data_IF_041740075861
#
_entry.id   IF_041740075861
#
_cell.length_a   1.000
_cell.length_b   1.000
_cell.length_c   1.000
_cell.angle_alpha   90.00
_cell.angle_beta   90.00
_cell.angle_gamma   90.00
#
_symmetry.space_group_name_H-M   'P 1'
#
loop_
_entity.id
_entity.type
_entity.pdbx_description
1 polymer ?
#
# COMPACT_ATOMS: atom_id res chain seq x y z
N UNK A 1 -8.92 -27.72 28.02
CA UNK A 1 -9.30 -26.12 27.81
C UNK A 1 -10.78 -26.74 26.72
N UNK A 2 -11.91 -26.26 26.93
CA UNK A 2 -13.36 -26.34 26.25
C UNK A 2 -12.93 -24.88 25.10
N UNK A 3 -12.99 -25.02 24.22
CA UNK A 3 -13.23 -24.34 23.27
C UNK A 3 -14.72 -23.84 22.83
N UNK A 4 -15.56 -23.16 22.83
CA UNK A 4 -17.55 -22.51 22.29
C UNK A 4 -16.77 -21.74 21.28
N UNK A 5 -16.71 -21.80 19.99
CA UNK A 5 -16.90 -21.43 19.09
C UNK A 5 -17.94 -20.55 19.25
N UNK A 6 -18.27 -18.69 19.24
CA UNK A 6 -19.66 -18.49 19.04
C UNK A 6 -19.56 -17.20 17.86
N UNK A 7 -20.08 -17.66 16.64
CA UNK A 7 -20.14 -17.24 15.41
C UNK A 7 -21.48 -16.23 15.15
N UNK A 8 -22.39 -16.10 16.22
CA UNK A 8 -23.83 -15.71 16.21
C UNK A 8 -23.44 -14.14 15.86
N UNK A 9 -22.25 -13.41 17.01
CA UNK A 9 -22.10 -11.99 16.61
C UNK A 9 -21.13 -11.92 14.84
N UNK A 10 -20.52 -12.83 14.84
CA UNK A 10 -19.80 -12.19 13.22
C UNK A 10 -20.74 -12.47 12.14
N UNK A 11 -21.90 -13.00 12.27
CA UNK A 11 -23.52 -12.91 11.87
C UNK A 11 -24.39 -11.66 11.73
N UNK A 12 -23.64 -11.44 13.00
CA UNK A 12 -24.88 -10.36 13.49
C UNK A 12 -23.74 -8.85 12.91
N UNK A 13 -22.80 -8.85 12.92
CA UNK A 13 -22.10 -7.71 12.75
C UNK A 13 -21.60 -7.80 10.70
N UNK A 14 -22.36 -8.67 9.88
CA UNK A 14 -22.24 -8.77 8.51
C UNK A 14 -22.18 -7.93 7.74
N UNK A 15 -23.02 -6.42 7.91
CA UNK A 15 -22.73 -4.92 7.62
C UNK A 15 -21.75 -4.55 7.34
N UNK A 16 -21.29 -4.96 8.99
CA UNK A 16 -19.38 -3.92 8.97
C UNK A 16 -18.54 -4.77 8.22
N UNK A 17 -18.79 -6.17 8.14
CA UNK A 17 -17.72 -6.87 7.53
C UNK A 17 -18.05 -6.72 5.99
N UNK A 18 -18.92 -6.57 5.42
CA UNK A 18 -19.22 -5.99 4.01
C UNK A 18 -18.87 -4.74 3.65
N UNK A 19 -18.83 -3.77 4.68
CA UNK A 19 -18.35 -2.17 4.29
C UNK A 19 -16.53 -2.52 4.44
N UNK A 20 -16.29 -3.13 5.14
CA UNK A 20 -14.94 -3.71 5.35
C UNK A 20 -13.89 -3.97 3.88
N UNK A 21 -15.00 -5.37 3.49
CA UNK A 21 -14.70 -5.89 2.06
C UNK A 21 -14.62 -4.87 1.04
N UNK A 22 -15.73 -4.16 0.98
CA UNK A 22 -15.41 -3.27 0.11
C UNK A 22 -14.25 -2.41 0.12
N UNK A 23 -14.01 -1.50 1.68
CA UNK A 23 -13.36 -0.71 1.26
C UNK A 23 -11.84 -1.27 1.03
N UNK A 24 -11.24 -2.39 1.68
CA UNK A 24 -10.68 -3.31 0.92
C UNK A 24 -10.32 -3.22 -0.20
N UNK A 25 -11.33 -3.89 -1.71
CA UNK A 25 -11.25 -3.88 -2.22
C UNK A 25 -10.97 -2.67 -3.20
N UNK A 26 -11.74 -1.38 -3.25
CA UNK A 26 -11.44 -0.11 -3.69
C UNK A 26 -10.29 0.09 -2.83
N UNK A 27 -9.66 0.17 -1.65
CA UNK A 27 -8.35 0.66 -1.76
C UNK A 27 -7.18 -0.43 -2.67
N UNK A 28 -7.52 -1.61 -2.66
CA UNK A 28 -6.65 -2.45 -3.53
C UNK A 28 -6.64 -2.28 -4.84
N UNK A 29 -7.88 -2.07 -5.50
CA UNK A 29 -7.75 -1.54 -6.88
C UNK A 29 -7.44 -0.61 -7.28
N UNK A 30 -7.35 0.50 -6.68
CA UNK A 30 -6.51 2.08 -6.73
C UNK A 30 -5.59 2.30 -6.99
N UNK A 31 -4.83 1.28 -5.48
CA UNK A 31 -3.53 0.84 -5.53
C UNK A 31 -2.52 0.42 -5.79
N UNK A 32 -3.22 -0.44 -6.45
CA UNK A 32 -2.48 -1.39 -7.44
C UNK A 32 -2.70 -0.73 -9.18
N UNK A 33 -3.72 0.10 -9.44
CA UNK A 33 -4.05 0.58 -10.33
C UNK A 33 -2.87 1.61 -10.95
N UNK A 34 -2.69 3.09 -9.38
CA UNK A 34 -2.01 3.41 -9.34
C UNK A 34 -0.21 2.96 -9.44
N UNK A 35 0.26 1.73 -8.52
CA UNK A 35 1.12 1.33 -8.42
C UNK A 35 1.34 0.88 -9.90
N UNK A 36 0.53 0.24 -10.65
CA UNK A 36 1.29 -0.03 -11.94
C UNK A 36 1.44 0.67 -12.83
N UNK A 37 0.30 1.52 -12.95
CA UNK A 37 1.13 3.29 -13.69
C UNK A 37 2.39 3.70 -13.60
N UNK A 38 3.15 3.48 -11.77
CA UNK A 38 3.97 3.98 -11.57
C UNK A 38 5.41 3.42 -12.04
N UNK A 39 4.95 1.91 -11.84
CA UNK A 39 5.82 0.69 -12.14
C UNK A 39 6.42 1.33 -13.14
N UNK A 40 4.96 0.87 -14.80
CA UNK A 40 5.36 1.13 -16.32
C UNK A 40 6.16 2.44 -16.33
N UNK A 41 5.69 3.07 -15.98
CA UNK A 41 6.39 4.75 -16.52
C UNK A 41 7.59 4.52 -16.18
N UNK A 42 8.51 4.54 -14.65
CA UNK A 42 9.60 3.81 -13.77
C UNK A 42 10.27 2.96 -14.79
N UNK A 43 9.46 1.67 -15.34
CA UNK A 43 10.15 0.72 -16.53
C UNK A 43 10.40 1.34 -17.54
N UNK A 44 9.31 2.19 -18.15
CA UNK A 44 9.66 2.34 -19.54
C UNK A 44 10.81 3.24 -19.01
N UNK A 45 11.38 4.40 -18.56
CA UNK A 45 12.36 5.64 -17.97
C UNK A 45 13.73 4.72 -17.91
N UNK A 46 13.61 3.41 -17.14
CA UNK A 46 14.44 2.71 -16.98
C UNK A 46 15.56 1.79 -18.43
N UNK A 47 14.01 1.84 -19.59
CA UNK A 47 14.89 1.51 -20.93
C UNK A 47 14.87 2.64 -21.35
N UNK A 48 14.31 3.63 -21.48
CA UNK A 48 14.71 4.64 -22.83
C UNK A 48 14.95 5.70 -22.41
N UNK A 49 15.42 6.09 -21.05
CA UNK A 49 15.44 7.72 -20.32
C UNK A 49 16.84 7.66 -20.35
N UNK A 50 17.13 8.74 -19.77
CA UNK A 50 18.59 9.14 -19.65
C UNK A 50 19.26 8.79 -18.61
N UNK A 51 20.40 8.57 -18.73
CA UNK A 51 21.16 8.02 -17.29
C UNK A 51 20.76 8.41 -16.36
N UNK A 52 20.26 9.97 -15.79
CA UNK A 52 20.31 10.45 -14.45
C UNK A 52 18.37 10.14 -14.05
N UNK A 53 17.60 10.23 -14.94
CA UNK A 53 16.31 9.29 -14.76
C UNK A 53 16.56 7.94 -14.58
N UNK A 54 17.40 6.87 -15.00
CA UNK A 54 17.73 5.41 -14.88
C UNK A 54 17.93 5.79 -13.52
N UNK A 55 18.98 6.44 -13.13
CA UNK A 55 19.54 6.20 -11.70
C UNK A 55 17.86 6.85 -10.59
N UNK A 56 17.41 8.10 -10.96
CA UNK A 56 16.46 8.45 -9.90
C UNK A 56 15.62 7.38 -9.22
N UNK A 57 14.84 6.31 -10.68
CA UNK A 57 14.09 5.79 -10.76
C UNK A 57 14.48 3.95 -9.70
N UNK A 58 15.78 4.02 -10.09
CA UNK A 58 16.59 2.63 -9.67
C UNK A 58 16.68 3.09 -8.06
N UNK A 59 17.13 4.31 -7.30
CA UNK A 59 16.81 4.81 -6.05
C UNK A 59 15.26 5.10 -5.42
N UNK A 60 14.69 5.31 -6.18
CA UNK A 60 13.35 5.31 -5.74
C UNK A 60 12.84 3.69 -5.53
N UNK A 61 12.84 2.87 -6.56
CA UNK A 61 12.59 1.37 -6.56
C UNK A 61 13.57 0.16 -5.18
N UNK A 62 14.61 0.90 -5.25
CA UNK A 62 15.66 0.40 -4.20
C UNK A 62 14.71 0.52 -2.72
N UNK A 63 14.76 1.91 -2.54
CA UNK A 63 14.60 2.54 -1.05
C UNK A 63 12.81 1.96 -0.78
N UNK A 64 11.81 2.01 -1.87
CA UNK A 64 10.76 1.40 -1.83
C UNK A 64 10.56 0.04 -1.24
N UNK A 65 11.12 -0.83 -1.92
CA UNK A 65 11.40 -2.31 -1.92
C UNK A 65 12.15 -2.41 -0.97
N UNK A 66 13.16 -2.02 -0.36
CA UNK A 66 14.04 -2.24 0.73
C UNK A 66 13.54 -2.00 2.02
N UNK A 67 12.89 -0.78 2.13
CA UNK A 67 11.63 -0.65 3.26
C UNK A 67 10.43 -1.43 3.59
N UNK A 68 10.25 -2.10 5.10
CA UNK A 68 9.12 -2.43 5.31
C UNK A 68 7.75 -1.35 5.17
N UNK A 69 7.12 -1.66 4.29
CA UNK A 69 5.74 -0.98 4.02
C UNK A 69 4.94 -0.21 5.68
N UNK A 70 4.92 -0.71 6.86
CA UNK A 70 5.31 -0.44 7.65
C UNK A 70 5.27 0.87 8.15
N UNK A 71 7.00 0.33 7.88
CA UNK A 71 7.79 1.68 8.57
C UNK A 71 7.01 3.02 7.06
N UNK A 72 7.21 2.93 5.86
CA UNK A 72 6.41 4.01 4.71
C UNK A 72 5.17 4.51 5.48
N UNK A 73 4.12 3.61 6.41
CA UNK A 73 2.88 3.85 6.46
C UNK A 73 3.56 5.15 7.78
N UNK A 74 3.62 4.71 8.34
CA UNK A 74 4.24 5.26 10.00
C UNK A 74 5.01 6.68 9.52
N UNK A 75 5.87 6.95 8.84
CA UNK A 75 6.25 8.25 8.52
C UNK A 75 5.57 8.94 7.55
N UNK A 76 4.90 8.29 6.59
CA UNK A 76 3.51 9.38 6.28
C UNK A 76 2.81 10.21 7.34
N UNK A 77 1.71 8.74 8.23
CA UNK A 77 0.74 8.90 9.45
C UNK A 77 1.80 9.75 10.75
N UNK A 78 2.71 9.59 10.94
CA UNK A 78 3.16 10.03 12.40
C UNK A 78 4.53 10.96 11.91
N UNK A 79 5.08 10.22 11.03
CA UNK A 79 6.85 11.46 10.47
C UNK A 79 6.26 12.66 10.13
N UNK A 80 5.48 12.85 8.92
CA UNK A 80 4.67 14.19 8.21
C UNK A 80 4.11 15.21 9.01
N UNK A 81 3.74 14.51 9.88
CA UNK A 81 2.60 15.75 10.70
C UNK A 81 3.80 15.82 12.27
N UNK A 82 4.26 15.40 12.45
CA UNK A 82 5.55 15.65 13.16
C UNK A 82 6.34 16.47 12.90
N UNK A 83 6.86 16.62 11.76
CA UNK A 83 7.85 17.56 11.11
C UNK A 83 7.02 18.56 10.29
N UNK A 84 5.43 19.20 10.99
CA UNK A 84 4.60 19.83 10.34
C UNK A 84 4.18 19.95 8.91
N UNK A 85 4.38 19.05 8.32
CA UNK A 85 3.50 18.49 6.72
C UNK A 85 2.66 17.71 6.78
#
# INVERSE_FOLDING_TARGET
MSYSFQFRDVFAAWEFLLDGLVLTLELSLVTMAVGLAIGLAGAAARVYGAPWLKRTVAVYVEAIRNTPLIVQLFLIFFGLPSAGL
#
